data_IF_833838789374
#
_entry.id   IF_833838789374
#
_cell.length_a   1.000
_cell.length_b   1.000
_cell.length_c   1.000
_cell.angle_alpha   90.00
_cell.angle_beta   90.00
_cell.angle_gamma   90.00
#
_symmetry.space_group_name_H-M   'P 1'
#
loop_
_entity.id
_entity.type
_entity.pdbx_description
1 polymer ?
2 non-polymer ?
#
# COMPACT_ATOMS: atom_id res chain seq x y z
N UNK A 1 1.63 -4.21 14.28
CA UNK A 1 0.58 -4.77 13.42
C UNK A 1 0.66 -4.15 12.03
N UNK A 2 -0.34 -4.39 11.19
CA UNK A 2 -0.45 -3.81 9.86
C UNK A 2 -0.31 -2.29 9.92
N UNK A 3 -0.92 -1.66 10.92
CA UNK A 3 -0.81 -0.23 11.13
C UNK A 3 0.67 0.13 11.35
N UNK A 4 1.35 -0.52 12.29
CA UNK A 4 2.77 -0.26 12.55
C UNK A 4 3.56 -0.31 11.24
N UNK A 5 3.41 -1.42 10.50
CA UNK A 5 4.07 -1.61 9.22
C UNK A 5 3.78 -0.43 8.30
N UNK A 6 2.51 -0.15 8.00
CA UNK A 6 2.09 0.93 7.13
C UNK A 6 2.69 2.28 7.56
N UNK A 7 2.59 2.63 8.85
CA UNK A 7 3.02 3.93 9.33
C UNK A 7 4.54 4.06 9.33
N UNK A 8 5.26 3.10 9.92
CA UNK A 8 6.70 3.24 10.12
C UNK A 8 7.51 1.98 9.85
N UNK A 9 6.91 0.79 9.80
CA UNK A 9 7.66 -0.45 9.62
C UNK A 9 7.78 -0.82 8.15
N UNK A 10 7.93 0.19 7.28
CA UNK A 10 8.10 0.04 5.85
C UNK A 10 9.20 1.00 5.42
N UNK A 11 9.91 0.63 4.35
CA UNK A 11 11.00 1.39 3.78
C UNK A 11 10.96 1.29 2.25
N UNK A 12 10.62 2.35 1.51
CA UNK A 12 10.09 3.63 1.99
C UNK A 12 8.80 3.43 2.81
N UNK A 13 8.52 4.36 3.71
CA UNK A 13 7.34 4.36 4.56
C UNK A 13 6.10 4.64 3.72
N UNK A 14 5.10 3.77 3.77
CA UNK A 14 3.88 3.91 2.96
C UNK A 14 3.19 5.26 3.26
N UNK A 15 3.05 5.54 4.57
CA UNK A 15 2.45 6.74 5.12
C UNK A 15 2.87 8.00 4.36
N UNK A 16 4.18 8.21 4.25
CA UNK A 16 4.79 9.35 3.58
C UNK A 16 4.15 9.67 2.23
N UNK A 17 3.63 8.66 1.52
CA UNK A 17 2.98 8.86 0.23
C UNK A 17 1.46 8.76 0.36
N UNK A 18 0.97 7.64 0.88
CA UNK A 18 -0.46 7.33 0.93
C UNK A 18 -1.25 8.21 1.88
N UNK A 19 -0.64 8.72 2.95
CA UNK A 19 -1.36 9.57 3.89
C UNK A 19 -1.83 10.86 3.19
N UNK A 20 -0.97 11.40 2.32
CA UNK A 20 -1.19 12.64 1.61
C UNK A 20 -1.79 12.40 0.21
N UNK A 21 -1.49 11.25 -0.40
CA UNK A 21 -1.91 10.90 -1.74
C UNK A 21 -0.87 11.39 -2.77
N UNK A 22 0.42 11.25 -2.44
CA UNK A 22 1.51 11.69 -3.31
C UNK A 22 1.32 11.06 -4.69
N UNK A 23 1.45 11.89 -5.74
CA UNK A 23 1.29 11.48 -7.13
C UNK A 23 -0.04 10.75 -7.36
N UNK A 24 -1.07 11.09 -6.59
CA UNK A 24 -2.39 10.48 -6.72
C UNK A 24 -2.43 9.06 -6.16
N UNK A 25 -1.53 8.71 -5.23
CA UNK A 25 -1.57 7.41 -4.58
C UNK A 25 -2.95 7.23 -3.94
N UNK A 26 -3.59 6.05 -4.07
CA UNK A 26 -4.91 5.82 -3.51
C UNK A 26 -4.83 6.00 -2.00
N UNK A 27 -5.60 6.94 -1.46
CA UNK A 27 -5.52 7.33 -0.06
C UNK A 27 -6.33 6.41 0.85
N UNK A 28 -6.08 6.56 2.16
CA UNK A 28 -6.83 5.86 3.18
C UNK A 28 -8.26 6.40 3.20
N UNK A 29 -9.18 5.60 3.75
CA UNK A 29 -10.60 5.91 3.87
C UNK A 29 -11.13 6.69 2.65
N UNK A 30 -10.82 6.17 1.45
CA UNK A 30 -11.17 6.75 0.17
C UNK A 30 -11.56 5.61 -0.80
N UNK A 31 -12.63 4.85 -0.51
CA UNK A 31 -13.03 3.67 -1.28
C UNK A 31 -12.98 3.90 -2.80
N UNK A 32 -13.43 5.06 -3.26
CA UNK A 32 -13.43 5.44 -4.67
C UNK A 32 -12.05 5.19 -5.32
N UNK A 33 -10.97 5.51 -4.60
CA UNK A 33 -9.61 5.37 -5.09
C UNK A 33 -9.24 3.91 -5.35
N UNK A 34 -9.92 2.97 -4.67
CA UNK A 34 -9.62 1.54 -4.71
C UNK A 34 -10.64 0.77 -5.55
N UNK A 35 -11.90 1.22 -5.60
CA UNK A 35 -13.01 0.61 -6.33
C UNK A 35 -12.57 0.03 -7.68
N UNK A 36 -11.87 0.84 -8.49
CA UNK A 36 -11.44 0.46 -9.83
C UNK A 36 -10.26 -0.52 -9.82
N UNK A 37 -9.42 -0.50 -8.78
CA UNK A 37 -8.24 -1.35 -8.69
C UNK A 37 -8.64 -2.78 -8.31
N UNK A 38 -7.89 -3.82 -8.73
CA UNK A 38 -8.12 -5.19 -8.30
C UNK A 38 -7.91 -5.25 -6.78
N UNK A 39 -8.96 -4.93 -6.02
CA UNK A 39 -8.97 -4.75 -4.58
C UNK A 39 -8.40 -5.94 -3.81
N UNK A 40 -8.47 -7.13 -4.41
CA UNK A 40 -7.91 -8.36 -3.85
C UNK A 40 -6.47 -8.14 -3.37
N UNK A 41 -6.25 -8.24 -2.06
CA UNK A 41 -4.94 -8.05 -1.43
C UNK A 41 -3.87 -8.84 -2.17
N UNK A 42 -4.17 -10.11 -2.48
CA UNK A 42 -3.28 -11.03 -3.18
C UNK A 42 -2.84 -10.51 -4.55
N UNK A 43 -3.62 -9.63 -5.17
CA UNK A 43 -3.28 -8.99 -6.44
C UNK A 43 -2.53 -7.70 -6.14
N UNK A 44 -3.10 -6.82 -5.29
CA UNK A 44 -2.51 -5.56 -4.90
C UNK A 44 -1.05 -5.71 -4.48
N UNK A 45 -0.74 -6.77 -3.72
CA UNK A 45 0.62 -6.99 -3.27
C UNK A 45 1.59 -7.16 -4.46
N UNK A 46 1.15 -7.77 -5.57
CA UNK A 46 2.01 -7.92 -6.73
C UNK A 46 2.33 -6.53 -7.28
N UNK A 47 1.30 -5.70 -7.49
CA UNK A 47 1.44 -4.33 -7.92
C UNK A 47 2.44 -3.61 -7.02
N UNK A 48 2.29 -3.80 -5.72
CA UNK A 48 3.17 -3.19 -4.73
C UNK A 48 4.61 -3.69 -4.90
N UNK A 49 4.84 -5.00 -4.97
CA UNK A 49 6.18 -5.53 -5.12
C UNK A 49 6.84 -5.01 -6.40
N UNK A 50 6.11 -5.04 -7.50
CA UNK A 50 6.61 -4.61 -8.81
C UNK A 50 6.77 -3.09 -8.91
N UNK A 51 5.91 -2.35 -8.22
CA UNK A 51 5.85 -0.89 -8.26
C UNK A 51 4.72 -0.48 -9.20
N UNK A 52 4.24 0.76 -9.08
CA UNK A 52 3.14 1.26 -9.90
C UNK A 52 3.20 2.79 -9.93
N UNK A 53 3.30 3.37 -11.13
CA UNK A 53 3.40 4.81 -11.28
C UNK A 53 4.61 5.33 -10.51
N UNK A 54 4.35 6.16 -9.51
CA UNK A 54 5.38 6.71 -8.64
C UNK A 54 5.88 5.68 -7.62
N UNK A 55 5.07 4.69 -7.26
CA UNK A 55 5.44 3.69 -6.25
C UNK A 55 6.60 2.84 -6.73
N UNK A 56 7.77 2.89 -6.07
CA UNK A 56 8.91 2.06 -6.43
C UNK A 56 8.60 0.58 -6.20
N UNK A 57 9.43 -0.30 -6.77
CA UNK A 57 9.29 -1.72 -6.56
C UNK A 57 9.65 -2.05 -5.11
N UNK A 58 8.86 -2.87 -4.43
CA UNK A 58 9.11 -3.29 -3.05
C UNK A 58 9.82 -4.64 -2.95
N UNK A 59 9.84 -5.43 -4.03
CA UNK A 59 10.47 -6.76 -4.05
C UNK A 59 11.87 -6.76 -3.43
N UNK A 60 11.97 -7.21 -2.18
CA UNK A 60 13.20 -7.29 -1.41
C UNK A 60 13.20 -6.30 -0.24
N UNK A 61 12.66 -5.10 -0.44
CA UNK A 61 12.59 -4.07 0.59
C UNK A 61 11.49 -4.40 1.59
N UNK A 62 10.35 -4.92 1.13
CA UNK A 62 9.29 -5.41 2.00
C UNK A 62 8.87 -6.77 1.48
N UNK A 63 8.67 -7.74 2.38
CA UNK A 63 8.23 -9.05 1.97
C UNK A 63 6.73 -9.02 1.78
N UNK A 64 6.24 -9.78 0.80
CA UNK A 64 4.83 -10.06 0.52
C UNK A 64 4.02 -10.11 1.82
N UNK A 65 4.50 -10.77 2.88
CA UNK A 65 3.81 -10.84 4.16
C UNK A 65 3.65 -9.44 4.78
N UNK A 66 4.74 -8.67 4.85
CA UNK A 66 4.75 -7.31 5.37
C UNK A 66 3.71 -6.49 4.61
N UNK A 67 3.93 -6.47 3.30
CA UNK A 67 3.09 -5.78 2.34
C UNK A 67 1.62 -6.11 2.60
N UNK A 68 1.29 -7.39 2.54
CA UNK A 68 -0.06 -7.91 2.78
C UNK A 68 -0.65 -7.27 4.04
N UNK A 69 0.08 -7.35 5.15
CA UNK A 69 -0.38 -6.80 6.43
C UNK A 69 -0.62 -5.28 6.32
N UNK A 70 0.22 -4.56 5.59
CA UNK A 70 0.03 -3.12 5.40
C UNK A 70 -1.20 -2.86 4.52
N UNK A 71 -1.34 -3.63 3.44
CA UNK A 71 -2.41 -3.49 2.46
C UNK A 71 -3.75 -3.76 3.13
N UNK A 72 -3.90 -4.87 3.86
CA UNK A 72 -5.17 -5.14 4.53
C UNK A 72 -5.48 -4.00 5.51
N UNK A 73 -4.47 -3.48 6.22
CA UNK A 73 -4.66 -2.34 7.10
C UNK A 73 -5.16 -1.14 6.28
N UNK A 74 -4.53 -0.83 5.15
CA UNK A 74 -4.97 0.29 4.30
C UNK A 74 -6.45 0.09 3.99
N UNK A 75 -6.77 -1.04 3.34
CA UNK A 75 -8.12 -1.39 2.93
C UNK A 75 -9.12 -1.35 4.09
N UNK A 76 -8.72 -1.74 5.31
CA UNK A 76 -9.66 -1.74 6.42
C UNK A 76 -10.20 -0.35 6.78
N UNK A 77 -9.64 0.74 6.22
CA UNK A 77 -10.15 2.08 6.50
C UNK A 77 -11.24 2.48 5.50
N UNK A 78 -11.40 1.72 4.40
CA UNK A 78 -12.32 2.05 3.33
C UNK A 78 -13.77 1.71 3.69
#
# INVERSE_FOLDING_TARGET
DGESIYINGTAPTCSSCHDRGVAGAPELNAPEDWADRPSSVDELVESTLAGKGAMPAYDGRADREDLVKAIEYMLSTL
#
